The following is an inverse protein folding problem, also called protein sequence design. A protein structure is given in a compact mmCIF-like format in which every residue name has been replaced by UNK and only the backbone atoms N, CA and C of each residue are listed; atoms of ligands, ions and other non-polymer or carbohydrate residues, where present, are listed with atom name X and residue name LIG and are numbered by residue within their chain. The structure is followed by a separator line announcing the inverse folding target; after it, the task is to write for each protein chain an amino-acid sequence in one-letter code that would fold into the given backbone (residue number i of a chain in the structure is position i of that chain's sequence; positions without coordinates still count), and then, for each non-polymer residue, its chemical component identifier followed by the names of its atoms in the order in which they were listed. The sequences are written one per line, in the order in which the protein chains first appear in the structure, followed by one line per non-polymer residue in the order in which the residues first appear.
data_IF_047928856845
#
_entry.id   IF_047928856845
#
_cell.length_a   1.000
_cell.length_b   1.000
_cell.length_c   1.000
_cell.angle_alpha   90.00
_cell.angle_beta   90.00
_cell.angle_gamma   90.00
#
_symmetry.space_group_name_H-M   'P 1'
#
loop_
_entity.id
_entity.type
_entity.pdbx_description
1 polymer ?
#
# COMPACT_ATOMS: atom_id res chain seq x y z
N UNK A 1 5.18 -16.21 27.25
CA UNK A 1 4.09 -15.61 25.92
C UNK A 1 5.24 -16.34 24.84
N UNK A 2 4.54 -17.29 23.95
CA UNK A 2 5.33 -17.14 22.77
C UNK A 2 5.47 -15.69 21.61
N UNK A 3 6.48 -14.93 21.32
CA UNK A 3 7.03 -14.36 20.61
C UNK A 3 6.08 -14.46 19.18
N UNK A 4 5.80 -15.61 18.85
CA UNK A 4 5.50 -15.76 17.40
C UNK A 4 3.90 -15.27 17.58
N UNK A 5 3.40 -15.19 18.73
CA UNK A 5 2.02 -14.69 18.47
C UNK A 5 1.86 -13.63 18.37
N UNK A 6 2.59 -12.51 19.34
CA UNK A 6 2.78 -10.71 18.29
C UNK A 6 3.38 -10.72 17.01
N UNK A 7 4.33 -11.73 16.60
CA UNK A 7 4.33 -11.25 14.65
C UNK A 7 3.32 -11.12 14.19
N UNK A 8 2.70 -12.74 14.64
CA UNK A 8 1.24 -13.13 13.96
C UNK A 8 0.37 -11.87 14.23
N UNK A 9 -0.32 -11.50 15.27
CA UNK A 9 -1.05 -10.15 15.35
C UNK A 9 -0.65 -9.24 14.77
N UNK A 10 0.54 -8.19 14.81
CA UNK A 10 1.11 -7.72 14.22
C UNK A 10 1.09 -7.62 12.71
N UNK A 11 1.45 -9.08 12.18
CA UNK A 11 0.56 -8.30 10.55
C UNK A 11 -0.50 -8.62 10.36
N UNK A 12 -1.46 -8.81 11.08
CA UNK A 12 -2.77 -8.91 10.77
C UNK A 12 -3.31 -6.98 11.10
N UNK A 13 -3.06 -6.74 12.56
CA UNK A 13 -3.13 -5.11 12.31
C UNK A 13 -2.35 -4.25 11.15
N UNK A 14 -1.66 -4.59 11.05
CA UNK A 14 -0.55 -4.15 9.71
C UNK A 14 -1.07 -4.07 8.47
N UNK A 15 -1.79 -5.09 7.90
CA UNK A 15 -2.39 -5.30 6.99
C UNK A 15 -3.28 -4.48 5.72
N UNK A 16 -4.14 -3.78 6.31
CA UNK A 16 -5.37 -2.65 6.28
C UNK A 16 -4.23 -1.34 5.89
N UNK A 17 -4.05 -0.93 7.08
CA UNK A 17 -2.26 -0.27 7.15
C UNK A 17 -1.29 -0.17 5.82
N UNK A 18 -1.33 -1.07 5.74
CA UNK A 18 -0.17 -1.68 4.43
C UNK A 18 -0.90 -1.06 2.84
N UNK A 19 -2.05 -1.39 2.69
CA UNK A 19 -3.28 -1.36 1.88
C UNK A 19 -3.14 0.30 1.40
N UNK A 20 -3.34 0.85 2.62
CA UNK A 20 -3.80 2.64 2.62
C UNK A 20 -2.42 3.03 2.10
N UNK A 21 -1.20 2.49 2.63
CA UNK A 21 -0.16 3.09 2.45
C UNK A 21 0.55 3.00 1.03
N UNK A 22 0.03 1.77 0.48
CA UNK A 22 0.34 1.31 -0.82
C UNK A 22 -0.41 2.68 -1.81
N UNK A 23 -1.69 2.84 -1.06
CA UNK A 23 -2.59 3.68 -2.46
C UNK A 23 -2.45 5.03 -2.06
N UNK A 24 -1.89 5.68 -1.25
CA UNK A 24 -1.19 6.76 -0.71
C UNK A 24 -0.25 7.46 -1.10
N UNK A 25 1.31 6.16 -1.44
CA UNK A 25 2.41 6.85 -2.28
C UNK A 25 2.21 6.32 -3.94
N UNK A 26 0.90 5.74 -4.44
CA UNK A 26 0.89 5.88 -5.66
C UNK A 26 0.05 7.04 -6.21
N UNK A 27 -0.39 8.20 -5.04
CA UNK A 27 -0.28 9.70 -5.58
C UNK A 27 0.56 9.70 -6.79
N UNK A 28 1.89 9.61 -5.96
CA UNK A 28 2.97 9.93 -6.92
C UNK A 28 3.27 8.81 -7.77
N UNK A 29 3.78 9.24 -9.18
CA UNK A 29 3.87 7.39 -9.54
C UNK A 29 5.10 7.00 -9.54
N UNK A 30 5.73 5.42 -9.36
CA UNK A 30 6.81 4.99 -8.89
C UNK A 30 6.44 3.12 -9.65
N UNK A 31 7.32 3.12 -9.96
CA UNK A 31 7.46 1.46 -9.93
C UNK A 31 7.85 0.53 -9.11
N UNK A 32 8.17 -1.01 -9.01
CA UNK A 32 8.34 -1.56 -7.67
C UNK A 32 9.40 -1.38 -6.82
N UNK A 33 10.63 -0.74 -7.12
CA UNK A 33 11.77 -0.33 -6.34
C UNK A 33 11.24 0.95 -5.62
N UNK A 34 10.99 1.50 -6.32
CA UNK A 34 10.98 3.22 -6.17
C UNK A 34 9.68 3.07 -5.01
N UNK A 35 8.43 2.57 -5.24
CA UNK A 35 7.64 2.18 -3.99
C UNK A 35 8.36 1.57 -2.59
N UNK A 36 9.13 0.32 -3.01
CA UNK A 36 9.14 -0.64 -1.78
C UNK A 36 10.45 0.42 -1.13
N UNK A 37 11.57 1.43 -1.54
CA UNK A 37 12.45 1.99 -1.08
C UNK A 37 11.55 3.31 -0.22
N UNK A 38 10.31 3.59 -0.89
CA UNK A 38 9.50 4.99 0.03
C UNK A 38 9.14 4.70 1.37
N UNK A 39 7.95 3.13 1.13
CA UNK A 39 7.61 2.69 1.94
C UNK A 39 7.96 2.15 3.40
N UNK A 40 10.09 1.59 3.10
CA UNK A 40 10.93 1.20 3.76
C UNK A 40 11.32 2.75 4.74
N UNK A 41 11.46 3.76 3.95
CA UNK A 41 12.04 4.97 4.54
C UNK A 41 10.61 5.46 5.78
N UNK A 42 9.62 5.00 5.53
CA UNK A 42 8.31 5.26 6.29
C UNK A 42 8.42 3.94 7.72
N UNK A 43 9.39 2.92 7.70
CA UNK A 43 8.74 2.19 8.78
C UNK A 43 8.17 0.75 8.04
N UNK A 44 8.23 0.77 6.39
CA UNK A 44 7.01 -0.46 6.03
C UNK A 44 7.69 -0.92 5.19
N UNK A 45 7.98 -1.99 5.96
CA UNK A 45 8.69 -3.17 5.27
C UNK A 45 8.03 -3.92 4.70
N UNK A 46 7.97 -4.07 2.89
CA UNK A 46 7.43 -5.12 2.28
C UNK A 46 8.14 -5.80 1.37
N UNK A 47 7.96 -7.08 1.16
CA UNK A 47 8.76 -7.76 0.59
C UNK A 47 8.45 -8.03 -1.36
N UNK A 48 8.77 -8.11 -2.26
CA UNK A 48 8.47 -8.71 -3.94
C UNK A 48 6.91 -9.53 -3.80
N UNK A 49 6.96 -10.59 -2.91
CA UNK A 49 6.17 -11.45 -2.85
C UNK A 49 4.99 -11.02 -2.19
N UNK A 50 4.86 -10.21 -1.59
CA UNK A 50 3.32 -9.43 -0.98
C UNK A 50 2.99 -8.47 -2.13
N UNK A 51 4.08 -7.41 -2.21
CA UNK A 51 3.79 -6.03 -3.33
C UNK A 51 3.44 -6.70 -4.23
N UNK A 52 3.79 -7.22 -5.43
CA UNK A 52 3.49 -7.30 -6.59
C UNK A 52 2.00 -8.03 -6.77
N UNK A 53 2.21 -9.30 -5.82
CA UNK A 53 0.47 -9.68 -6.35
C UNK A 53 -0.69 -8.57 -5.62
N UNK A 54 -0.29 -7.59 -4.32
CA UNK A 54 -1.15 -6.62 -3.86
C UNK A 54 -1.51 -5.27 -5.26
N UNK A 55 0.03 -4.91 -5.85
CA UNK A 55 -0.65 -4.23 -7.32
C UNK A 55 -1.36 -4.41 -8.53
N UNK A 56 -1.09 -5.82 -8.52
CA UNK A 56 -1.53 -6.40 -9.76
C UNK A 56 -3.30 -6.80 -9.21
N UNK A 57 -3.76 -7.20 -8.17
CA UNK A 57 -5.07 -6.78 -7.40
C UNK A 57 -5.35 -5.39 -7.82
N UNK A 58 -5.47 -4.54 -7.08
CA UNK A 58 -5.68 -3.09 -6.78
C UNK A 58 -5.62 -2.71 -8.54
N UNK A 59 -4.92 -3.20 -9.43
CA UNK A 59 -5.02 -2.68 -10.90
C UNK A 59 -5.76 -3.03 -11.97
N UNK A 60 -6.26 -4.86 -11.52
CA UNK A 60 -7.44 -5.46 -11.39
C UNK A 60 -9.05 -4.84 -11.22
N UNK A 61 -8.77 -4.20 -10.06
CA UNK A 61 -9.58 -3.67 -9.52
C UNK A 61 -10.24 -2.00 -10.19
N UNK A 62 -9.14 -1.84 -10.78
CA UNK A 62 -9.59 -0.65 -11.31
C UNK A 62 -9.03 0.64 -10.52
N UNK A 63 -7.98 0.68 -9.77
CA UNK A 63 -7.79 1.51 -8.77
C UNK A 63 -6.36 2.61 -9.10
N UNK A 64 -5.76 1.40 -9.80
CA UNK A 64 -4.21 1.98 -10.40
C UNK A 64 -4.28 1.24 -11.86
N UNK A 65 -3.64 2.37 -12.20
CA UNK A 65 -3.14 2.44 -13.81
C UNK A 65 -1.55 2.46 -13.87
N UNK A 66 -1.50 1.38 -14.77
CA UNK A 66 -0.26 1.01 -15.21
C UNK A 66 0.90 1.35 -16.53
N UNK A 67 1.95 1.85 -16.96
CA UNK A 67 2.24 1.24 -17.75
C UNK A 67 3.85 0.85 -17.87
N UNK A 68 4.49 0.38 -18.97
CA UNK A 68 5.44 -0.44 -19.10
C UNK A 68 6.25 0.77 -20.26
N UNK A 69 7.66 1.20 -19.76
CA UNK A 69 8.72 2.30 -20.12
C UNK A 69 9.55 1.20 -19.89
N UNK A 70 10.93 2.13 -21.01
CA UNK A 70 12.72 1.18 -20.91
C UNK A 70 12.78 2.82 -19.67
N UNK A 71 13.56 2.30 -18.97
CA UNK A 71 14.32 3.29 -18.33
C UNK A 71 15.58 2.81 -17.80
N UNK A 72 16.94 3.63 -17.95
CA UNK A 72 18.14 2.76 -17.42
C UNK A 72 18.14 1.25 -18.37
N UNK A 73 18.23 1.20 -19.38
CA UNK A 73 17.80 -0.16 -20.08
C UNK A 73 17.60 -1.02 -19.49
N UNK A 74 16.41 -0.65 -19.03
CA UNK A 74 15.35 -2.20 -18.58
C UNK A 74 14.06 -1.56 -18.19
N UNK A 75 13.38 -2.17 -18.54
CA UNK A 75 11.67 -2.48 -18.82
C UNK A 75 11.53 -2.38 -17.54
N UNK A 76 10.29 -1.62 -16.54
CA UNK A 76 9.61 -1.01 -15.88
C UNK A 76 8.67 -0.91 -15.92
N UNK A 77 7.47 -1.64 -15.04
CA UNK A 77 6.21 -0.98 -15.00
C UNK A 77 5.83 -0.13 -14.27
N UNK A 78 5.30 1.33 -14.35
CA UNK A 78 5.30 2.26 -14.09
C UNK A 78 3.82 2.26 -13.02
N UNK A 79 3.08 2.39 -11.58
CA UNK A 79 1.99 2.36 -11.49
C UNK A 79 1.52 3.76 -10.77
N UNK A 80 0.03 4.43 -11.03
CA UNK A 80 0.02 5.32 -10.10
C UNK A 80 -1.57 4.99 -9.65
N UNK A 81 -2.20 6.09 -8.93
CA UNK A 81 -3.76 5.64 -8.94
C UNK A 81 -5.01 6.40 -10.38
N UNK A 82 -5.88 5.55 -10.36
CA UNK A 82 -7.04 6.05 -11.19
C UNK A 82 -7.68 7.21 -10.41
N UNK A 83 -8.27 8.02 -11.17
CA UNK A 83 -9.35 8.61 -10.99
C UNK A 83 -10.08 8.18 -9.71
N UNK A 84 -10.54 6.16 -10.05
CA UNK A 84 -11.61 5.93 -8.83
C UNK A 84 -10.67 5.48 -7.50
N UNK A 85 -9.16 4.85 -7.79
CA UNK A 85 -7.95 5.16 -7.09
C UNK A 85 -7.96 5.77 -5.99
N UNK A 86 -8.10 7.21 -6.93
CA UNK A 86 -7.80 8.24 -5.82
C UNK A 86 -9.56 8.92 -5.08
N UNK A 87 -10.46 8.46 -5.69
CA UNK A 87 -12.01 8.34 -4.66
C UNK A 87 -11.90 7.17 -3.63
N UNK A 88 -11.54 6.13 -4.02
CA UNK A 88 -10.91 5.01 -2.96
C UNK A 88 -10.41 5.36 -1.48
N UNK A 89 -9.22 6.04 -2.08
CA UNK A 89 -8.14 6.63 -0.92
C UNK A 89 -8.71 7.63 -0.06
N UNK A 90 -9.43 8.73 -0.61
CA UNK A 90 -9.95 9.13 0.06
C UNK A 90 -11.42 8.75 1.46
N UNK A 91 -12.13 8.24 0.57
CA UNK A 91 -12.46 7.07 1.59
C UNK A 91 -12.87 6.56 2.62
N UNK A 92 -11.27 5.26 2.29
CA UNK A 92 -10.84 4.81 3.27
C UNK A 92 -9.69 5.58 4.24
N UNK A 93 -9.43 6.56 3.48
CA UNK A 93 -8.44 7.71 4.54
C UNK A 93 -9.85 7.98 6.13
N UNK A 94 -10.55 8.29 5.56
CA UNK A 94 -12.38 8.99 6.36
C UNK A 94 -12.91 7.74 7.62
N UNK A 95 -12.56 6.70 6.97
CA UNK A 95 -12.85 5.54 7.46
C UNK A 95 -11.33 5.16 8.42
N UNK A 96 -10.44 5.26 7.98
CA UNK A 96 -8.95 4.92 9.52
C UNK A 96 -9.39 6.05 10.12
N UNK A 97 -9.82 7.68 9.96
CA UNK A 97 -9.94 8.19 10.56
C UNK A 97 -10.84 8.00 12.01
N UNK A 98 -12.08 7.17 11.47
CA UNK A 98 -13.45 7.07 12.43
C UNK A 98 -12.95 5.95 13.06
N UNK A 99 -11.74 4.83 12.69
CA UNK A 99 -11.31 3.85 13.66
C UNK A 99 -10.42 3.99 14.29
N UNK A 100 -9.77 4.76 14.08
CA UNK A 100 -8.67 5.49 15.36
C UNK A 100 -9.59 6.23 16.08
N UNK A 101 -10.29 7.15 16.04
CA UNK A 101 -11.23 7.94 16.77
C UNK A 101 -11.70 7.02 17.82
N UNK A 102 -12.38 5.56 17.30
CA UNK A 102 -12.98 5.01 18.24
C UNK A 102 -12.39 4.01 18.74
N UNK A 103 -10.96 3.31 18.20
CA UNK A 103 -9.92 2.77 19.33
C UNK A 103 -9.53 4.00 20.74
N UNK A 104 -9.51 5.32 20.37
CA UNK A 104 -9.10 5.94 21.71
C UNK A 104 -9.94 6.63 22.40
N UNK A 105 -10.99 5.78 22.05
CA UNK A 105 -12.12 6.27 23.61
C UNK A 105 -12.24 4.87 24.38
N UNK A 106 -11.46 3.87 23.59
CA UNK A 106 -11.66 2.58 24.95
C UNK A 106 -10.53 2.47 25.15
N UNK A 107 -9.42 3.45 24.54
CA UNK A 107 -8.13 2.77 25.16
C UNK A 107 -7.47 3.75 26.22
#
# INVERSE_FOLDING_TARGET
MDPALFDSLRLELRRGNLILAVLAQLRAEHYGYTLRTALSGLGLDIDEGTLYPLLRRLETQELLTSEWREEGGRRKRFYKLSPDGKQILKQLLAEWKTLNQSLNRIL
#
